data_IF_038491626762
#
_entry.id   IF_038491626762
#
_cell.length_a   1.000
_cell.length_b   1.000
_cell.length_c   1.000
_cell.angle_alpha   90.00
_cell.angle_beta   90.00
_cell.angle_gamma   90.00
#
_symmetry.space_group_name_H-M   'P 1'
#
loop_
_entity.id
_entity.type
_entity.pdbx_description
1 polymer ?
#
# COMPACT_ATOMS: atom_id res chain seq x y z
N UNK A 1 -35.85 5.71 3.57
CA UNK A 1 -35.01 4.01 2.79
C UNK A 1 -36.85 3.55 3.42
N UNK A 2 -36.84 2.45 2.39
CA UNK A 2 -38.12 1.76 2.83
C UNK A 2 -37.82 0.30 3.67
N UNK A 3 -38.48 -0.15 4.54
CA UNK A 3 -37.93 -1.63 4.85
C UNK A 3 -37.70 -2.42 4.01
N UNK A 4 -37.06 -3.24 4.01
CA UNK A 4 -35.97 -4.05 3.05
C UNK A 4 -34.80 -3.05 1.96
N UNK A 5 -35.24 -2.12 1.84
CA UNK A 5 -34.05 -1.70 1.45
C UNK A 5 -32.60 -1.58 1.58
N UNK A 6 -31.60 -1.59 0.85
CA UNK A 6 -30.15 -2.27 0.87
C UNK A 6 -29.66 -0.64 0.35
N UNK A 7 -28.72 -0.45 0.74
CA UNK A 7 -27.85 0.77 0.30
C UNK A 7 -26.35 0.59 0.63
N UNK A 8 -25.57 1.24 -0.25
CA UNK A 8 -24.01 1.39 -0.31
C UNK A 8 -23.12 2.14 0.39
N UNK A 9 -22.90 1.97 1.69
CA UNK A 9 -21.81 3.37 2.32
C UNK A 9 -20.35 3.51 1.74
N UNK A 10 -20.17 4.29 1.27
CA UNK A 10 -18.86 4.09 1.08
C UNK A 10 -17.70 5.25 2.24
N UNK A 11 -16.62 4.98 2.59
CA UNK A 11 -15.78 5.55 3.36
C UNK A 11 -14.14 5.59 2.65
N UNK A 12 -13.50 6.47 3.19
CA UNK A 12 -12.51 6.68 2.55
C UNK A 12 -11.25 6.78 3.79
N UNK A 13 -10.61 5.85 3.72
CA UNK A 13 -9.22 5.35 4.39
C UNK A 13 -8.11 6.03 3.87
N UNK A 14 -7.67 7.02 5.16
CA UNK A 14 -5.94 7.18 4.30
C UNK A 14 -5.02 6.99 5.85
N UNK A 15 -4.08 6.44 5.21
CA UNK A 15 -2.77 5.77 5.81
C UNK A 15 -1.39 6.71 6.21
N UNK A 16 -1.26 7.08 7.02
CA UNK A 16 -0.14 8.15 7.44
C UNK A 16 1.06 7.15 6.90
N UNK A 17 1.84 8.23 6.21
CA UNK A 17 3.58 7.69 5.92
C UNK A 17 4.26 6.97 6.66
N UNK A 18 3.68 7.53 8.02
CA UNK A 18 4.92 7.19 8.96
C UNK A 18 3.91 5.65 10.26
N UNK A 19 2.93 5.19 9.01
CA UNK A 19 2.31 4.14 9.79
C UNK A 19 3.15 2.71 9.53
N UNK A 20 3.22 2.06 10.60
CA UNK A 20 3.88 0.54 10.79
C UNK A 20 3.10 -0.07 9.94
N UNK A 21 3.79 -1.28 9.85
CA UNK A 21 2.86 -3.05 9.54
C UNK A 21 2.00 -3.12 10.18
N UNK A 22 0.69 -3.66 9.88
CA UNK A 22 -0.07 -4.66 11.10
C UNK A 22 -1.02 -4.80 10.35
N UNK A 23 -2.08 -5.01 10.98
CA UNK A 23 -3.45 -5.04 11.24
C UNK A 23 -4.06 -4.26 12.01
N UNK A 24 -4.79 -3.03 11.46
CA UNK A 24 -5.63 -2.40 12.26
C UNK A 24 -7.32 -2.32 11.80
N UNK A 25 -7.74 -2.72 13.26
CA UNK A 25 -9.31 -3.43 13.51
C UNK A 25 -10.07 -1.82 13.30
N UNK A 26 -11.02 -1.94 12.61
CA UNK A 26 -11.99 -0.95 12.00
C UNK A 26 -13.44 -1.30 12.73
N UNK A 27 -14.12 -0.25 13.46
CA UNK A 27 -15.30 -0.41 14.11
C UNK A 27 -16.48 0.28 13.63
N UNK A 28 -17.16 -0.26 12.72
CA UNK A 28 -18.34 0.36 12.31
C UNK A 28 -19.54 0.71 13.06
N UNK A 29 -20.86 1.29 13.05
CA UNK A 29 -21.73 1.40 13.75
C UNK A 29 -22.44 2.20 13.44
N UNK A 30 -23.95 2.61 13.02
CA UNK A 30 -24.84 2.79 12.39
C UNK A 30 -25.67 3.83 13.50
N UNK A 31 -25.99 4.73 13.16
CA UNK A 31 -27.01 5.63 14.08
C UNK A 31 -28.32 6.15 12.68
N UNK A 32 -29.46 5.96 13.12
CA UNK A 32 -30.75 5.94 12.33
C UNK A 32 -31.97 7.02 13.22
N UNK A 33 -32.92 7.39 12.98
CA UNK A 33 -34.24 6.98 12.95
C UNK A 33 -35.29 6.30 12.71
N UNK A 34 -36.27 5.52 13.48
CA UNK A 34 -37.17 5.23 12.84
C UNK A 34 -38.02 5.72 12.03
N UNK A 35 -39.18 5.39 11.95
CA UNK A 35 -40.51 5.93 11.36
C UNK A 35 -41.29 6.86 12.27
N UNK A 36 -41.24 6.52 13.59
CA UNK A 36 -41.78 7.07 14.70
C UNK A 36 -40.78 7.99 15.26
N UNK A 37 -39.29 8.47 14.76
CA UNK A 37 -38.38 9.64 15.02
C UNK A 37 -37.71 8.71 15.97
N UNK A 38 -37.81 7.73 16.52
CA UNK A 38 -37.14 7.09 17.91
C UNK A 38 -35.51 7.15 17.20
N UNK A 39 -34.39 7.14 17.65
CA UNK A 39 -32.90 6.86 17.62
C UNK A 39 -32.44 5.47 17.91
N UNK A 40 -32.02 4.82 17.13
CA UNK A 40 -31.28 3.42 17.08
C UNK A 40 -30.14 3.35 16.67
N UNK A 41 -29.14 3.15 17.35
CA UNK A 41 -27.88 2.53 17.35
C UNK A 41 -27.93 1.03 16.72
N UNK A 42 -27.04 0.60 15.84
CA UNK A 42 -27.02 -0.66 15.35
C UNK A 42 -25.87 -1.16 16.18
N UNK A 43 -25.90 -3.11 16.15
CA UNK A 43 -24.58 -3.70 16.38
C UNK A 43 -23.53 -3.57 15.92
N UNK A 44 -22.32 -2.94 16.79
CA UNK A 44 -20.80 -2.99 15.90
C UNK A 44 -20.65 -4.04 15.30
N UNK A 45 -20.19 -3.53 14.06
CA UNK A 45 -19.27 -4.54 12.92
C UNK A 45 -18.25 -4.15 13.27
N UNK A 46 -17.24 -5.36 13.28
CA UNK A 46 -15.53 -5.40 13.64
C UNK A 46 -15.27 -6.20 12.15
N UNK A 47 -14.07 -4.90 11.47
CA UNK A 47 -13.32 -5.54 10.55
C UNK A 47 -11.87 -5.07 10.37
N UNK A 48 -10.96 -5.38 10.14
CA UNK A 48 -9.44 -5.06 9.79
C UNK A 48 -9.21 -4.64 8.57
N UNK A 49 -8.24 -3.34 8.69
CA UNK A 49 -7.25 -3.40 7.23
C UNK A 49 -5.95 -3.47 7.65
N UNK A 50 -5.02 -4.33 6.44
CA UNK A 50 -4.28 -4.33 6.92
C UNK A 50 -3.18 -3.36 6.36
N UNK A 51 -2.24 -2.57 6.45
CA UNK A 51 -1.37 -2.36 6.09
C UNK A 51 0.17 -2.32 6.10
N UNK A 52 0.63 -2.39 4.78
CA UNK A 52 1.67 -2.72 4.13
C UNK A 52 2.60 -1.78 4.26
N UNK A 53 4.13 -2.21 4.68
CA UNK A 53 5.23 -1.75 3.93
C UNK A 53 5.47 -1.25 2.48
N UNK A 54 5.57 -0.22 2.14
CA UNK A 54 6.11 0.41 0.60
C UNK A 54 7.31 -0.47 0.16
N UNK A 55 7.58 -1.44 -0.84
CA UNK A 55 9.18 -2.00 -1.09
C UNK A 55 10.05 -0.57 -1.47
N UNK A 56 11.07 -0.48 -0.55
CA UNK A 56 12.00 0.47 -0.59
C UNK A 56 12.68 -0.23 -2.24
N UNK A 57 12.91 -1.00 -2.55
CA UNK A 57 13.24 -1.93 -4.02
C UNK A 57 11.98 -2.16 -4.75
N UNK A 58 11.71 -1.38 -5.37
CA UNK A 58 11.31 -1.57 -6.62
C UNK A 58 11.34 -2.56 -7.99
N UNK A 59 10.91 -3.35 -8.72
CA UNK A 59 11.72 -3.83 -9.77
C UNK A 59 12.08 -2.80 -10.96
N UNK A 60 11.52 -1.54 -10.43
CA UNK A 60 12.04 -0.62 -11.67
C UNK A 60 13.85 -0.34 -11.10
N UNK A 61 13.87 -0.21 -9.39
CA UNK A 61 14.87 0.14 -8.97
C UNK A 61 16.07 -1.07 -9.56
N UNK A 62 15.76 -2.35 -8.90
CA UNK A 62 16.28 -3.62 -9.44
C UNK A 62 16.56 -3.85 -10.50
N UNK A 63 15.81 -3.33 -11.45
CA UNK A 63 16.79 -3.77 -12.87
C UNK A 63 17.65 -2.58 -13.40
N UNK A 64 17.33 -1.13 -12.54
CA UNK A 64 18.37 -0.10 -12.84
C UNK A 64 19.73 -0.49 -12.08
N UNK A 65 19.94 -0.81 -10.97
CA UNK A 65 21.10 -2.04 -10.17
C UNK A 65 21.66 -2.85 -10.65
N UNK A 66 20.94 -3.74 -11.20
CA UNK A 66 21.72 -4.94 -12.47
C UNK A 66 22.23 -4.15 -13.62
N UNK A 67 21.41 -2.98 -14.17
CA UNK A 67 21.90 -2.22 -15.63
C UNK A 67 23.45 -1.98 -15.34
N UNK A 68 23.39 -0.93 -13.66
CA UNK A 68 24.66 -0.27 -13.19
C UNK A 68 25.85 -1.38 -12.88
N UNK A 69 25.13 -2.27 -12.42
CA UNK A 69 26.19 -3.18 -12.19
C UNK A 69 27.46 -4.29 -12.92
N UNK A 70 26.22 -4.17 -14.16
CA UNK A 70 26.42 -4.56 -16.24
C UNK A 70 27.47 -3.26 -16.61
N UNK A 71 27.18 -2.56 -16.49
CA UNK A 71 27.46 -1.32 -16.86
C UNK A 71 29.19 -1.02 -16.36
N UNK A 72 29.20 -1.57 -14.89
CA UNK A 72 30.55 -0.94 -14.33
C UNK A 72 31.38 -2.46 -14.38
N UNK A 73 30.77 -3.25 -14.81
CA UNK A 73 31.59 -4.80 -15.23
C UNK A 73 32.10 -4.58 -16.76
N UNK A 74 31.28 -3.99 -17.62
CA UNK A 74 31.44 -3.59 -19.02
C UNK A 74 32.92 -2.57 -18.70
N UNK A 75 32.94 -1.50 -18.65
CA UNK A 75 33.61 -0.49 -18.42
C UNK A 75 35.25 -0.60 -17.50
N UNK A 76 34.97 -1.48 -16.97
CA UNK A 76 36.29 -2.41 -16.19
C UNK A 76 36.95 -3.07 -17.02
N UNK A 77 36.20 -3.82 -17.57
CA UNK A 77 37.12 -4.87 -18.89
C UNK A 77 37.67 -4.52 -19.43
N UNK A 78 36.83 -3.06 -20.00
CA UNK A 78 37.32 -2.07 -21.07
C UNK A 78 38.85 -0.94 -20.84
N UNK A 79 38.64 -0.76 -19.62
CA UNK A 79 39.61 -0.34 -19.11
C UNK A 79 40.96 -1.31 -18.92
N UNK A 80 41.04 -2.40 -18.04
CA UNK A 80 41.80 -3.14 -18.08
C UNK A 80 42.32 -3.99 -19.44
N UNK A 81 41.47 -4.00 -20.55
CA UNK A 81 42.49 -4.46 -21.78
C UNK A 81 42.81 -3.06 -22.64
N UNK A 82 42.21 -1.95 -22.51
CA UNK A 82 43.55 -0.69 -23.06
C UNK A 82 44.60 -0.71 -22.49
N UNK A 83 45.00 -1.37 -20.99
CA UNK A 83 46.13 -0.72 -20.13
C UNK A 83 47.08 -2.46 -20.76
N UNK A 84 46.59 -3.11 -21.37
CA UNK A 84 47.50 -4.55 -21.93
C UNK A 84 48.03 -4.12 -23.47
N UNK A 85 47.42 -3.47 -23.75
CA UNK A 85 47.83 -2.81 -25.28
C UNK A 85 48.79 -1.62 -25.72
N UNK A 86 49.17 -1.24 -24.05
CA UNK A 86 49.75 -0.17 -24.36
C UNK A 86 50.96 -0.01 -23.52
N UNK A 87 51.56 -1.57 -22.95
CA UNK A 87 52.43 -2.45 -22.83
C UNK A 87 52.81 -3.10 -23.46
#
# INVERSE_FOLDING_TARGET
>A
MNPGDTAIAKFRIEVDKDAGEGMFPVKIQLEYRDSQGYMHTSDEIVTSVEVKERPVVTPLIAGALILAVIAIIVAVRFARKRKRQAK
#
